data_IF_953132964271
#
_entry.id   IF_953132964271
#
_cell.length_a   1.000
_cell.length_b   1.000
_cell.length_c   1.000
_cell.angle_alpha   90.00
_cell.angle_beta   90.00
_cell.angle_gamma   90.00
#
_symmetry.space_group_name_H-M   'P 1'
#
loop_
_entity.id
_entity.type
_entity.pdbx_description
1 polymer ?
#
# COMPACT_ATOMS: atom_id res chain seq x y z
N UNK A 1 25.40 -5.11 -14.41
CA UNK A 1 26.34 -4.06 -14.86
C UNK A 1 25.18 -2.83 -14.95
N UNK A 2 25.39 -1.80 -14.14
CA UNK A 2 24.58 -0.87 -14.40
C UNK A 2 25.16 0.18 -15.47
N UNK A 3 24.23 0.43 -16.39
CA UNK A 3 24.55 1.47 -17.26
C UNK A 3 24.60 3.01 -16.34
N UNK A 4 26.41 3.85 -16.89
CA UNK A 4 26.38 4.97 -16.42
C UNK A 4 25.76 6.14 -17.48
N UNK A 5 24.98 6.87 -17.41
CA UNK A 5 24.01 7.78 -18.67
C UNK A 5 25.25 8.46 -18.33
N UNK A 6 25.98 9.42 -17.60
CA UNK A 6 26.99 10.49 -17.52
C UNK A 6 27.58 10.74 -19.36
N UNK A 7 27.73 9.50 -20.01
CA UNK A 7 28.05 9.64 -20.96
C UNK A 7 27.89 8.88 -22.26
N UNK A 8 26.14 8.92 -22.32
CA UNK A 8 26.01 8.39 -23.56
C UNK A 8 25.53 9.33 -24.31
N UNK A 9 25.17 9.71 -25.92
CA UNK A 9 25.12 10.76 -26.47
C UNK A 9 23.47 11.18 -26.67
N UNK A 10 22.94 12.16 -26.31
CA UNK A 10 21.63 12.22 -26.81
C UNK A 10 20.63 11.50 -27.46
N UNK A 11 21.23 11.23 -28.69
CA UNK A 11 20.79 10.52 -29.86
C UNK A 11 20.52 9.13 -29.88
N UNK A 12 21.58 8.16 -28.86
CA UNK A 12 22.14 6.91 -28.65
C UNK A 12 20.72 6.48 -27.10
N UNK A 13 20.60 8.00 -26.70
CA UNK A 13 19.72 7.28 -25.30
C UNK A 13 18.29 7.42 -25.94
N UNK A 14 17.83 8.63 -27.17
CA UNK A 14 16.15 8.35 -27.86
C UNK A 14 16.14 7.59 -28.05
N UNK A 15 17.08 6.75 -29.02
CA UNK A 15 17.15 5.50 -29.32
C UNK A 15 16.74 4.14 -28.79
N UNK A 16 17.64 4.10 -27.90
CA UNK A 16 17.13 3.14 -26.62
C UNK A 16 15.93 3.24 -26.23
N UNK A 17 15.44 4.42 -26.19
CA UNK A 17 14.14 4.52 -25.52
C UNK A 17 13.31 3.97 -26.33
N UNK A 18 13.31 4.23 -27.37
CA UNK A 18 12.81 3.99 -28.58
C UNK A 18 12.08 2.54 -28.82
N UNK A 19 13.40 1.62 -28.53
CA UNK A 19 13.89 0.05 -28.63
C UNK A 19 13.61 -0.38 -27.26
N UNK A 20 12.79 -0.05 -26.14
CA UNK A 20 12.54 -0.33 -24.97
C UNK A 20 13.36 -0.81 -23.79
N UNK A 21 14.61 -0.38 -23.86
CA UNK A 21 16.38 -0.77 -23.18
C UNK A 21 16.24 0.46 -21.94
N UNK A 22 16.30 -0.36 -21.42
CA UNK A 22 16.63 0.25 -19.58
C UNK A 22 17.81 0.73 -19.56
N UNK A 23 17.60 1.13 -18.46
CA UNK A 23 19.00 1.38 -17.25
C UNK A 23 19.57 0.46 -16.66
N UNK A 24 19.41 -0.97 -16.94
CA UNK A 24 19.55 -2.48 -16.82
C UNK A 24 18.94 -3.48 -17.02
N UNK A 25 19.80 -4.67 -17.50
CA UNK A 25 18.75 -5.76 -17.68
C UNK A 25 17.90 -6.62 -16.97
N UNK A 26 18.26 -6.60 -15.49
CA UNK A 26 17.43 -7.51 -14.63
C UNK A 26 17.06 -6.07 -13.37
N UNK A 27 15.70 -6.63 -12.73
CA UNK A 27 14.96 -6.40 -11.92
C UNK A 27 15.50 -6.42 -10.55
N UNK A 28 16.54 -6.43 -9.81
CA UNK A 28 17.08 -7.25 -8.76
C UNK A 28 16.06 -6.63 -7.37
N UNK A 29 15.88 -5.39 -7.35
CA UNK A 29 14.62 -5.17 -6.15
C UNK A 29 14.09 -5.79 -6.27
N UNK A 30 13.05 -5.63 -7.42
CA UNK A 30 11.71 -6.62 -7.41
C UNK A 30 11.26 -7.95 -7.22
N UNK A 31 12.76 -8.42 -7.76
CA UNK A 31 12.53 -10.17 -7.38
C UNK A 31 13.46 -9.55 -5.88
N UNK A 32 14.09 -9.63 -5.27
CA UNK A 32 14.45 -9.14 -3.90
C UNK A 32 13.18 -8.85 -3.02
N UNK A 33 12.51 -7.97 -2.74
CA UNK A 33 11.34 -7.97 -2.50
C UNK A 33 10.21 -9.02 -2.56
N UNK A 34 9.81 -9.22 -4.36
CA UNK A 34 9.24 -10.70 -4.32
C UNK A 34 9.42 -11.57 -3.45
N UNK A 35 10.73 -12.00 -3.35
CA UNK A 35 11.45 -13.26 -2.30
C UNK A 35 10.90 -12.68 -0.46
N UNK A 36 11.02 -11.61 0.00
CA UNK A 36 10.85 -11.22 1.14
C UNK A 36 9.25 -11.12 1.42
N UNK A 37 8.31 -10.63 0.12
CA UNK A 37 6.46 -10.66 0.18
C UNK A 37 6.88 -12.43 0.35
N UNK A 38 7.04 -13.72 -0.37
CA UNK A 38 6.82 -14.98 -0.28
C UNK A 38 7.12 -15.40 1.13
N UNK A 39 8.05 -14.88 1.17
CA UNK A 39 8.67 -15.48 2.95
C UNK A 39 7.74 -15.01 4.30
N UNK A 40 7.04 -13.88 4.07
CA UNK A 40 6.49 -13.15 5.08
C UNK A 40 4.49 -13.70 4.57
N UNK A 41 4.33 -14.07 3.45
CA UNK A 41 3.46 -14.60 3.19
C UNK A 41 3.23 -16.19 3.73
N UNK A 42 4.52 -17.30 3.94
CA UNK A 42 4.65 -18.24 4.77
C UNK A 42 4.35 -18.16 5.54
N UNK A 43 5.63 -17.12 6.39
CA UNK A 43 5.26 -16.87 7.91
C UNK A 43 3.64 -15.97 8.49
N UNK A 44 2.69 -15.70 7.62
CA UNK A 44 1.51 -15.47 7.93
C UNK A 44 0.63 -16.64 7.84
N UNK A 45 0.71 -17.09 6.85
CA UNK A 45 0.15 -18.59 7.43
C UNK A 45 0.25 -19.64 8.33
N UNK A 46 1.51 -19.51 8.54
CA UNK A 46 2.56 -20.36 10.02
C UNK A 46 1.55 -19.86 11.31
N UNK A 47 1.85 -18.31 11.35
CA UNK A 47 0.94 -18.17 12.51
C UNK A 47 -0.41 -18.12 12.57
N UNK A 48 -0.92 -17.90 11.50
CA UNK A 48 -2.27 -18.33 11.41
C UNK A 48 -2.96 -19.50 11.79
N UNK A 49 -2.27 -20.94 11.16
CA UNK A 49 -2.16 -22.35 11.03
C UNK A 49 -1.69 -22.65 13.16
N UNK A 50 -0.60 -21.91 13.43
CA UNK A 50 -0.80 -21.74 14.92
C UNK A 50 -1.45 -21.32 15.91
N UNK A 51 -2.05 -20.36 15.54
CA UNK A 51 -3.52 -19.86 16.58
C UNK A 51 -5.03 -20.41 16.13
N UNK A 52 -5.17 -20.94 14.78
CA UNK A 52 -6.41 -21.78 14.56
C UNK A 52 -6.79 -22.86 13.99
N UNK A 53 -5.45 -23.54 14.07
CA UNK A 53 -5.22 -24.73 13.68
C UNK A 53 -5.48 -25.03 12.39
N UNK A 54 -5.20 -24.13 11.29
CA UNK A 54 -5.33 -23.89 10.13
C UNK A 54 -4.76 -22.57 9.21
N UNK A 55 -3.93 -22.70 8.44
CA UNK A 55 -3.32 -21.90 7.38
C UNK A 55 -4.36 -20.25 7.13
N UNK A 56 -5.34 -20.98 6.32
CA UNK A 56 -6.65 -20.48 6.08
C UNK A 56 -7.51 -19.76 6.95
N UNK A 57 -8.31 -18.93 7.42
CA UNK A 57 -9.26 -18.74 8.07
C UNK A 57 -10.39 -18.93 7.38
N UNK A 58 -11.01 -20.44 7.97
CA UNK A 58 -12.26 -20.97 7.16
C UNK A 58 -13.53 -20.85 8.71
N UNK A 59 -13.21 -20.31 9.70
CA UNK A 59 -14.29 -20.22 10.70
C UNK A 59 -13.63 -18.43 11.27
N UNK A 60 -14.61 -17.73 12.34
CA UNK A 60 -15.78 -18.00 12.06
C UNK A 60 -16.22 -17.87 10.61
N UNK A 61 -15.83 -16.99 9.73
CA UNK A 61 -16.38 -17.11 8.24
C UNK A 61 -15.11 -17.32 7.48
N UNK A 62 -14.99 -17.38 6.38
CA UNK A 62 -13.97 -17.65 5.45
C UNK A 62 -13.41 -16.29 4.93
N UNK A 63 -12.17 -16.42 5.11
CA UNK A 63 -11.13 -15.24 4.12
C UNK A 63 -11.02 -15.32 2.95
N UNK A 64 -12.01 -14.23 2.46
CA UNK A 64 -12.11 -14.23 0.86
C UNK A 64 -11.05 -14.64 0.03
N UNK A 65 -9.96 -13.79 0.56
CA UNK A 65 -8.77 -14.20 -0.01
C UNK A 65 -7.88 -15.58 -0.19
N UNK A 66 -8.41 -16.38 0.73
CA UNK A 66 -7.72 -17.36 1.09
C UNK A 66 -6.48 -17.33 1.66
N UNK A 67 -6.35 -16.91 3.30
CA UNK A 67 -5.30 -16.40 3.93
C UNK A 67 -6.14 -16.31 5.41
N UNK A 68 -5.30 -15.93 5.95
CA UNK A 68 -4.96 -15.43 7.88
C UNK A 68 -6.33 -14.79 7.93
N UNK A 69 -6.68 -14.77 9.75
CA UNK A 69 -7.59 -13.93 10.30
C UNK A 69 -7.22 -12.20 10.20
N UNK A 70 -8.18 -11.55 10.44
CA UNK A 70 -8.02 -10.15 10.64
C UNK A 70 -7.11 -10.29 11.72
N UNK A 71 -7.42 -10.62 12.91
CA UNK A 71 -6.15 -10.46 14.05
C UNK A 71 -4.99 -11.33 13.78
N UNK A 72 -4.80 -12.28 13.23
CA UNK A 72 -3.49 -12.47 12.87
C UNK A 72 -2.89 -11.78 11.90
N UNK A 73 -3.44 -11.20 10.57
CA UNK A 73 -2.65 -9.85 10.52
C UNK A 73 -1.89 -8.65 11.28
N UNK A 74 -2.95 -8.64 11.98
CA UNK A 74 -2.93 -7.24 13.23
C UNK A 74 -1.78 -7.81 13.46
N UNK A 75 -1.80 -8.90 14.21
CA UNK A 75 -0.28 -9.23 15.12
C UNK A 75 0.85 -9.56 13.87
N UNK A 76 0.93 -9.74 12.78
CA UNK A 76 1.94 -9.77 12.43
C UNK A 76 2.31 -8.47 11.69
N UNK A 77 1.50 -7.50 12.11
CA UNK A 77 1.84 -6.01 11.95
C UNK A 77 0.94 -5.34 10.27
N UNK A 78 0.09 -5.65 10.20
CA UNK A 78 -1.25 -5.11 9.06
C UNK A 78 -1.23 -3.51 9.98
N UNK A 79 -1.39 -2.33 8.66
CA UNK A 79 -1.84 -0.95 9.03
C UNK A 79 -2.77 -1.53 10.09
N UNK A 80 -3.09 -0.84 11.33
CA UNK A 80 -4.51 -0.95 12.34
C UNK A 80 -4.08 0.45 13.12
N UNK A 81 -5.23 1.17 12.85
CA UNK A 81 -4.45 3.36 13.72
C UNK A 81 -5.01 2.73 15.30
N UNK A 82 -5.68 1.77 15.14
CA UNK A 82 -6.13 0.98 17.51
C UNK A 82 -4.32 0.99 17.90
N UNK A 83 -3.59 0.07 17.12
CA UNK A 83 -2.14 -0.20 17.50
C UNK A 83 -1.39 1.02 17.42
N UNK A 84 -1.74 1.80 16.77
CA UNK A 84 -0.65 3.64 16.27
C UNK A 84 -1.21 4.58 17.13
N UNK A 85 -2.18 4.48 17.33
CA UNK A 85 -2.54 5.82 18.14
C UNK A 85 -3.76 5.82 19.15
N UNK A 86 -4.39 6.45 20.03
CA UNK A 86 -5.27 6.54 20.82
C UNK A 86 -6.83 6.87 19.60
N UNK A 87 -7.54 6.26 19.73
CA UNK A 87 -8.69 6.32 18.49
C UNK A 87 -10.26 7.24 19.37
N UNK A 88 -11.13 8.31 19.08
CA UNK A 88 -11.57 8.94 19.77
C UNK A 88 -13.05 7.54 19.22
N UNK A 89 -13.73 7.38 20.45
CA UNK A 89 -14.72 6.27 20.79
C UNK A 89 -14.44 4.94 20.45
N UNK A 90 -13.05 4.99 20.56
CA UNK A 90 -12.52 3.07 20.84
C UNK A 90 -11.92 3.26 21.91
N UNK A 91 -12.26 3.20 23.01
CA UNK A 91 -11.48 2.60 24.54
C UNK A 91 -10.17 2.25 24.48
N UNK A 92 -9.03 1.91 25.47
CA UNK A 92 -8.02 1.09 25.36
C UNK A 92 -8.84 -0.41 26.32
N UNK A 93 -9.67 -0.19 26.91
CA UNK A 93 -10.48 -1.24 27.47
C UNK A 93 -11.08 -2.33 26.72
N UNK A 94 -11.44 -1.82 24.85
CA UNK A 94 -12.19 -2.54 24.23
C UNK A 94 -11.49 -3.35 23.48
N UNK A 95 -12.29 -5.10 24.09
CA UNK A 95 -11.66 -6.28 23.80
C UNK A 95 -12.15 -6.42 22.62
N UNK A 96 -10.82 -7.28 21.70
CA UNK A 96 -11.31 -7.73 20.39
C UNK A 96 -11.00 -9.34 20.37
N UNK A 97 -11.91 -9.87 19.42
CA UNK A 97 -11.80 -11.30 18.77
C UNK A 97 -10.32 -11.58 18.70
N UNK A 98 -9.42 -12.88 19.82
CA UNK A 98 -8.63 -13.29 19.81
C UNK A 98 -8.15 -13.79 18.44
N UNK A 99 -6.79 -14.29 18.52
CA UNK A 99 -6.30 -14.68 17.25
C UNK A 99 -6.45 -16.41 17.34
N UNK A 100 -6.95 -16.83 18.15
CA UNK A 100 -7.60 -17.90 18.32
C UNK A 100 -9.26 -18.35 18.11
N UNK A 101 -9.65 -17.18 17.67
CA UNK A 101 -11.15 -17.15 18.18
C UNK A 101 -11.55 -18.21 16.52
N UNK A 102 -12.33 -19.10 16.84
CA UNK A 102 -13.34 -19.85 15.37
C UNK A 102 -14.93 -19.46 15.66
N UNK A 103 -15.17 -19.35 16.91
CA UNK A 103 -16.62 -19.35 17.04
C UNK A 103 -17.59 -17.79 16.61
N UNK A 104 -18.81 -18.15 15.85
CA UNK A 104 -19.82 -16.92 16.01
C UNK A 104 -21.11 -17.26 16.73
N UNK A 105 -21.48 -16.35 17.78
CA UNK A 105 -20.28 -15.15 18.26
C UNK A 105 -19.30 -15.87 18.92
N UNK A 106 -18.18 -14.17 19.16
CA UNK A 106 -16.83 -14.52 19.65
C UNK A 106 -17.23 -15.25 21.11
N UNK A 107 -16.31 -16.04 21.14
CA UNK A 107 -16.27 -16.72 22.54
C UNK A 107 -14.59 -16.26 23.43
N UNK A 108 -13.42 -15.91 22.60
CA UNK A 108 -12.37 -15.65 22.98
C UNK A 108 -12.04 -14.26 22.73
N UNK A 109 -11.92 -13.34 24.05
CA UNK A 109 -11.89 -12.21 23.79
C UNK A 109 -10.62 -12.08 24.55
N UNK A 110 -9.82 -11.05 22.91
CA UNK A 110 -8.57 -10.15 23.95
C UNK A 110 -8.19 -8.78 24.04
N UNK A 111 -7.24 -8.53 24.79
CA UNK A 111 -7.07 -7.25 25.06
C UNK A 111 -6.48 -6.85 23.42
N UNK A 112 -6.43 -4.75 23.70
CA UNK A 112 -5.77 -4.34 21.99
C UNK A 112 -3.98 -4.80 21.91
N UNK A 113 -3.60 -5.05 23.01
CA UNK A 113 -2.49 -5.20 23.26
C UNK A 113 -1.93 -6.28 23.03
N UNK A 114 -2.71 -7.51 23.03
CA UNK A 114 -2.92 -8.56 22.54
C UNK A 114 -2.58 -9.18 21.13
N UNK A 115 -3.28 -8.40 20.82
CA UNK A 115 -4.24 -8.77 19.44
C UNK A 115 -2.83 -7.59 18.55
N UNK A 116 -2.79 -6.42 18.69
CA UNK A 116 -0.94 -5.66 18.58
C UNK A 116 -0.14 -6.25 18.06
N UNK A 117 0.43 -7.36 19.41
CA UNK A 117 1.77 -8.23 19.72
C UNK A 117 2.69 -7.06 19.12
N UNK A 118 4.12 -7.25 18.87
CA UNK A 118 4.59 -7.00 19.00
C UNK A 118 5.45 -6.26 20.68
N UNK A 119 5.51 -7.38 21.52
CA UNK A 119 6.03 -7.03 22.81
C UNK A 119 4.70 -6.00 23.47
N UNK A 120 3.77 -5.18 22.90
CA UNK A 120 3.05 -4.46 23.56
C UNK A 120 2.85 -2.97 23.53
N UNK A 121 2.44 -2.73 24.46
CA UNK A 121 2.70 -1.15 25.27
C UNK A 121 2.55 -0.77 26.36
N UNK A 122 2.73 -1.78 27.50
CA UNK A 122 3.25 -1.81 28.76
C UNK A 122 2.32 -0.61 29.59
N UNK A 123 1.03 -0.52 29.75
CA UNK A 123 0.12 0.49 29.75
C UNK A 123 0.47 2.02 29.77
N UNK A 124 1.43 2.36 28.20
CA UNK A 124 1.40 3.84 27.56
C UNK A 124 0.69 3.15 26.36
N UNK A 125 0.32 4.77 26.02
CA UNK A 125 -0.13 4.94 24.50
C UNK A 125 -0.01 3.87 23.40
N UNK A 126 -1.21 3.72 22.48
CA UNK A 126 -0.32 2.89 21.01
C UNK A 126 0.68 3.88 20.33
N UNK A 127 1.33 3.09 19.90
CA UNK A 127 2.75 3.92 19.52
C UNK A 127 3.58 2.76 18.38
N UNK A 128 3.32 2.07 17.82
CA UNK A 128 3.61 1.26 16.99
C UNK A 128 3.26 1.80 15.16
N UNK A 129 4.18 3.02 15.63
CA UNK A 129 4.45 3.50 13.80
C UNK A 129 4.96 2.89 12.59
N UNK A 130 5.77 1.96 12.79
CA UNK A 130 5.96 1.04 11.78
C UNK A 130 5.68 0.48 11.14
N UNK A 131 4.28 0.46 10.90
CA UNK A 131 2.79 -0.13 11.18
C UNK A 131 2.16 0.96 9.62
N UNK A 132 3.27 1.83 9.24
CA UNK A 132 3.24 2.44 8.12
C UNK A 132 4.14 2.06 7.09
N UNK A 133 4.87 0.81 7.63
CA UNK A 133 5.65 0.13 6.91
C UNK A 133 5.77 -0.94 6.58
N UNK A 134 5.51 -2.04 7.59
CA UNK A 134 5.34 -3.60 7.25
C UNK A 134 4.72 -3.89 6.98
N UNK A 135 2.86 -3.34 6.53
CA UNK A 135 2.07 -3.85 6.01
C UNK A 135 2.68 -3.92 4.16
N UNK A 136 3.52 -3.21 3.69
CA UNK A 136 3.87 -3.53 2.59
C UNK A 136 4.54 -4.77 2.08
N UNK A 137 4.75 -5.27 3.27
CA UNK A 137 5.12 -7.10 2.71
C UNK A 137 3.97 -7.89 3.01
N UNK A 138 3.18 -8.11 4.06
CA UNK A 138 2.09 -8.19 4.31
C UNK A 138 0.81 -8.87 3.38
N UNK A 139 0.24 -9.60 3.50
CA UNK A 139 -0.90 -10.11 2.25
C UNK A 139 -2.19 -10.55 2.80
N UNK A 140 -3.47 -10.02 2.21
CA UNK A 140 -4.58 -10.89 2.68
C UNK A 140 -4.59 -12.63 2.97
N UNK A 141 -4.22 -12.64 1.57
CA UNK A 141 -4.71 -14.21 1.48
C UNK A 141 -3.59 -14.36 0.25
N UNK A 142 -3.65 -16.06 -0.04
CA UNK A 142 -3.00 -16.11 -1.59
C UNK A 142 -3.68 -15.54 -3.10
N UNK A 143 -4.79 -15.03 -3.09
CA UNK A 143 -5.20 -14.24 -4.43
C UNK A 143 -4.43 -12.92 -4.10
N UNK A 144 -4.44 -12.16 -2.81
CA UNK A 144 -4.01 -11.09 -2.92
C UNK A 144 -2.35 -10.99 -3.23
N UNK A 145 -2.19 -12.43 -2.78
CA UNK A 145 -0.28 -12.17 -3.13
C UNK A 145 -0.21 -12.52 -4.44
N UNK A 146 -0.82 -13.26 -5.33
CA UNK A 146 -0.46 -13.38 -6.48
C UNK A 146 -0.94 -12.08 -7.49
N UNK A 147 -1.84 -11.75 -6.94
CA UNK A 147 -2.15 -10.59 -8.08
C UNK A 147 -0.58 -9.77 -7.97
N UNK A 148 -0.62 -9.13 -6.36
CA UNK A 148 0.77 -8.22 -6.44
C UNK A 148 1.44 -8.86 -6.92
N UNK A 149 1.68 -10.03 -6.60
CA UNK A 149 3.37 -10.78 -7.31
C UNK A 149 3.33 -10.44 -8.85
N UNK A 150 2.11 -10.99 -9.71
CA UNK A 150 1.44 -10.41 -11.09
C UNK A 150 1.72 -8.97 -11.09
N UNK A 151 1.35 -7.82 -10.77
CA UNK A 151 1.83 -6.67 -11.24
C UNK A 151 3.31 -6.00 -10.79
N UNK A 152 3.57 -6.83 -9.72
CA UNK A 152 5.35 -6.71 -8.79
C UNK A 152 6.23 -6.47 -10.20
N UNK A 153 5.98 -8.39 -10.59
CA UNK A 153 6.96 -8.94 -11.32
C UNK A 153 6.61 -8.61 -12.95
N UNK A 154 5.73 -7.92 -13.56
CA UNK A 154 5.39 -7.11 -14.76
C UNK A 154 5.55 -5.78 -14.86
N UNK A 155 4.81 -4.84 -14.33
CA UNK A 155 4.92 -3.69 -14.41
C UNK A 155 6.05 -2.78 -13.50
N UNK A 156 6.13 -2.79 -12.31
CA UNK A 156 7.27 -2.82 -11.29
C UNK A 156 8.73 -2.85 -12.01
N UNK A 157 8.72 -4.47 -12.34
CA UNK A 157 10.11 -4.59 -12.71
C UNK A 157 10.53 -4.07 -13.74
N UNK A 158 9.50 -4.05 -15.05
CA UNK A 158 10.22 -3.11 -16.38
C UNK A 158 10.36 -1.67 -15.36
N UNK A 159 9.55 -0.78 -14.41
CA UNK A 159 9.96 0.46 -14.45
C UNK A 159 11.16 0.47 -13.56
N UNK A 160 11.78 -1.03 -12.81
CA UNK A 160 13.26 -0.82 -12.09
C UNK A 160 14.03 -0.59 -13.03
N UNK A 161 13.62 -1.61 -14.88
CA UNK A 161 14.92 -1.60 -15.33
C UNK A 161 15.00 -0.36 -16.25
N UNK A 162 13.99 0.53 -16.19
CA UNK A 162 14.22 1.61 -16.96
C UNK A 162 14.60 2.44 -15.93
N UNK A 163 14.27 3.00 -14.68
CA UNK A 163 14.69 3.63 -13.71
C UNK A 163 16.14 3.51 -13.27
N UNK A 164 16.38 2.19 -12.97
CA UNK A 164 17.36 1.92 -11.74
C UNK A 164 16.92 1.43 -10.46
N UNK A 165 17.90 0.39 -10.13
CA UNK A 165 17.55 0.13 -8.64
C UNK A 165 17.10 0.44 -7.36
N UNK A 166 18.16 1.58 -7.59
CA UNK A 166 18.34 3.14 -7.01
C UNK A 166 17.03 3.71 -7.04
N UNK A 167 16.84 4.30 -7.40
CA UNK A 167 15.44 5.08 -7.92
C UNK A 167 14.60 4.40 -7.42
N UNK A 168 14.29 3.32 -8.14
CA UNK A 168 13.14 2.66 -8.21
C UNK A 168 12.99 2.01 -6.82
N UNK A 169 13.86 1.42 -5.49
CA UNK A 169 14.09 1.31 -4.53
C UNK A 169 13.52 3.10 -3.19
N UNK A 170 13.85 3.83 -3.55
CA UNK A 170 13.03 5.29 -3.26
C UNK A 170 12.13 5.34 -3.77
N UNK A 171 11.65 5.13 -4.92
CA UNK A 171 9.76 5.61 -5.27
C UNK A 171 9.12 4.10 -4.36
N UNK A 172 9.40 3.10 -4.78
CA UNK A 172 8.56 2.07 -4.11
C UNK A 172 8.31 2.02 -2.43
N UNK A 173 9.67 2.06 -1.83
CA UNK A 173 9.00 2.67 -0.20
C UNK A 173 8.58 3.99 -0.21
N UNK A 174 8.77 5.18 -0.95
CA UNK A 174 8.22 6.72 -0.62
C UNK A 174 6.48 6.23 -0.89
N UNK A 175 6.04 6.04 -2.04
CA UNK A 175 5.14 5.35 -2.79
C UNK A 175 4.35 4.48 -1.17
N UNK A 176 4.80 3.43 -1.18
CA UNK A 176 3.91 2.51 -0.14
C UNK A 176 3.68 3.04 0.90
N UNK A 177 4.72 3.35 1.81
CA UNK A 177 4.36 3.95 3.11
C UNK A 177 3.38 5.41 3.01
N UNK A 178 3.65 6.15 2.37
CA UNK A 178 2.65 7.25 2.08
C UNK A 178 1.04 6.87 1.90
N UNK A 179 1.03 5.41 1.15
CA UNK A 179 -0.37 4.43 1.09
C UNK A 179 -1.05 4.35 2.13
N UNK A 180 0.14 3.85 3.34
CA UNK A 180 -0.44 3.57 4.41
C UNK A 180 -0.44 5.05 5.23
N UNK A 181 0.36 6.05 5.28
CA UNK A 181 0.01 6.96 5.78
C UNK A 181 -1.27 7.93 5.43
N UNK A 182 -1.46 7.39 3.94
CA UNK A 182 -3.06 8.56 3.25
C UNK A 182 -4.13 7.53 3.85
N UNK A 183 -3.86 6.33 3.68
CA UNK A 183 -5.11 5.25 4.17
C UNK A 183 -5.06 5.52 6.21
N UNK A 184 -4.55 5.46 6.51
CA UNK A 184 -4.32 6.24 8.01
C UNK A 184 -5.44 6.74 8.15
N UNK A 185 -4.98 7.90 7.50
CA UNK A 185 -5.43 8.93 7.55
C UNK A 185 -7.66 9.15 7.08
N UNK A 186 -7.81 8.37 6.41
CA UNK A 186 -9.29 8.27 5.42
C UNK A 186 -9.35 6.89 5.35
N UNK A 187 -9.05 5.91 5.29
CA UNK A 187 -9.91 5.01 4.90
C UNK A 187 -10.39 3.99 6.42
N UNK A 188 -10.81 3.26 6.96
CA UNK A 188 -11.64 2.19 7.95
C UNK A 188 -10.02 2.19 8.80
N UNK A 189 -10.69 2.39 9.99
CA UNK A 189 -9.58 2.82 10.74
C UNK A 189 -9.96 1.36 12.10
N UNK A 190 -11.02 0.46 12.13
CA UNK A 190 -11.22 -0.20 12.16
C UNK A 190 -11.10 -1.86 11.83
N UNK A 191 -10.60 -1.75 10.13
CA UNK A 191 -10.31 -3.14 9.64
C UNK A 191 -8.38 -3.01 9.11
N UNK A 192 -7.34 -3.80 9.63
CA UNK A 192 -6.65 -4.23 9.13
C UNK A 192 -6.43 -4.01 7.28
N UNK A 193 -4.92 -3.10 7.25
CA UNK A 193 -4.73 -2.95 5.65
C UNK A 193 -3.72 -3.10 5.47
N UNK A 194 -3.61 -4.07 4.50
CA UNK A 194 -2.30 -5.00 4.05
C UNK A 194 -1.91 -5.26 2.66
N UNK A 195 -0.71 -5.42 2.03
CA UNK A 195 -0.54 -5.36 0.24
C UNK A 195 0.59 -4.43 -0.08
N UNK A 196 1.66 -5.02 -1.05
CA UNK A 196 2.27 -3.75 -1.21
C UNK A 196 2.09 -2.93 -2.44
N UNK A 197 0.58 -3.20 -2.86
CA UNK A 197 -0.06 -2.44 -3.79
C UNK A 197 0.13 -0.92 -3.75
N UNK A 198 -0.09 -0.41 -2.72
CA UNK A 198 0.21 1.48 -2.99
C UNK A 198 1.60 1.62 -3.31
N UNK A 199 2.68 0.66 -3.32
CA UNK A 199 4.18 0.59 -3.75
C UNK A 199 3.70 0.72 -5.57
N UNK A 200 3.07 -0.48 -5.14
CA UNK A 200 3.02 -0.98 -6.68
C UNK A 200 2.54 0.25 -7.67
N UNK A 201 1.34 1.02 -7.16
CA UNK A 201 0.71 2.24 -7.56
C UNK A 201 1.56 3.28 -8.00
N UNK A 202 2.49 3.44 -7.33
CA UNK A 202 3.73 3.99 -7.17
C UNK A 202 4.54 3.65 -8.23
N UNK A 203 4.23 2.89 -8.69
CA UNK A 203 5.74 2.48 -9.73
C UNK A 203 4.75 2.27 -11.12
N UNK A 204 3.51 1.99 -11.24
CA UNK A 204 2.63 2.36 -12.08
C UNK A 204 2.83 4.11 -12.28
N UNK A 205 2.20 4.89 -11.87
CA UNK A 205 2.26 6.32 -11.51
C UNK A 205 3.87 6.85 -12.22
N UNK A 206 4.96 5.92 -12.11
CA UNK A 206 6.14 6.25 -12.75
C UNK A 206 5.86 6.38 -14.26
N UNK A 207 5.37 4.82 -15.16
CA UNK A 207 4.92 4.91 -16.33
C UNK A 207 4.41 5.82 -16.89
N UNK A 208 3.71 6.40 -16.09
CA UNK A 208 2.65 7.81 -16.46
C UNK A 208 3.64 8.88 -16.58
N UNK A 209 4.48 8.91 -15.85
CA UNK A 209 5.54 10.00 -15.91
C UNK A 209 6.49 10.06 -16.82
N UNK A 210 6.94 8.35 -17.37
CA UNK A 210 7.79 8.11 -18.46
C UNK A 210 6.92 8.34 -20.16
N UNK A 211 5.79 7.87 -20.01
CA UNK A 211 4.45 8.17 -20.82
C UNK A 211 4.35 9.69 -21.95
N UNK A 212 3.97 10.15 -20.41
CA UNK A 212 3.93 11.90 -20.51
C UNK A 212 5.36 12.35 -21.53
N UNK A 213 5.98 12.57 -20.75
CA UNK A 213 7.51 12.52 -20.55
C UNK A 213 7.93 12.41 -21.96
N UNK A 214 8.15 11.30 -22.55
CA UNK A 214 8.57 10.76 -24.00
C UNK A 214 7.50 10.20 -24.88
N UNK A 215 6.33 11.40 -24.62
CA UNK A 215 5.20 10.84 -25.63
C UNK A 215 5.67 10.74 -27.28
N UNK A 216 6.77 11.74 -27.89
CA UNK A 216 7.18 11.23 -29.11
C UNK A 216 7.37 10.32 -29.76
N UNK A 217 8.01 9.68 -27.99
CA UNK A 217 9.11 8.48 -28.51
C UNK A 217 8.67 6.76 -28.37
N UNK A 218 7.45 6.71 -27.81
CA UNK A 218 6.52 6.22 -28.12
C UNK A 218 5.63 5.97 -28.91
N UNK A 219 5.96 4.86 -29.74
CA UNK A 219 4.95 4.64 -31.00
C UNK A 219 3.71 4.47 -30.84
N UNK A 220 2.86 3.93 -29.92
CA UNK A 220 1.38 4.37 -30.00
C UNK A 220 0.78 4.80 -28.77
N UNK A 221 1.14 6.22 -28.44
CA UNK A 221 0.98 6.85 -26.87
C UNK A 221 -0.23 6.77 -26.48
N UNK A 222 -1.42 7.42 -27.35
CA UNK A 222 -2.75 7.57 -26.92
C UNK A 222 -3.49 5.90 -26.63
N UNK A 223 -2.88 5.08 -27.47
CA UNK A 223 -3.28 3.82 -26.44
C UNK A 223 -2.85 3.37 -25.73
N UNK A 224 -1.37 3.65 -25.42
CA UNK A 224 -0.64 2.93 -24.23
C UNK A 224 -1.39 3.81 -23.12
N UNK A 225 -1.97 5.41 -23.19
CA UNK A 225 -2.34 6.18 -22.08
C UNK A 225 -3.98 5.55 -21.63
N UNK A 226 -4.77 5.08 -22.73
CA UNK A 226 -5.99 4.25 -22.67
C UNK A 226 -6.06 3.06 -21.85
N UNK A 227 -5.35 1.72 -22.36
CA UNK A 227 -4.68 1.04 -21.95
C UNK A 227 -4.25 1.11 -19.29
N UNK A 228 -3.41 2.18 -19.63
CA UNK A 228 -3.28 2.43 -17.98
C UNK A 228 -4.12 3.15 -17.32
N UNK A 229 -5.24 3.65 -17.93
CA UNK A 229 -6.46 4.12 -17.40
C UNK A 229 -7.50 3.23 -17.36
N UNK A 230 -7.29 2.12 -18.24
CA UNK A 230 -7.91 1.11 -17.53
C UNK A 230 -7.53 0.20 -16.46
N UNK A 231 -6.30 -0.09 -16.36
CA UNK A 231 -5.68 -0.69 -15.63
C UNK A 231 -5.58 0.11 -14.25
N UNK A 232 -5.78 1.49 -14.13
CA UNK A 232 -5.87 2.02 -13.34
C UNK A 232 -7.17 2.03 -12.53
N UNK A 233 -8.21 1.98 -13.41
CA UNK A 233 -10.08 1.77 -13.37
C UNK A 233 -9.93 0.34 -12.84
N UNK A 234 -9.07 -0.43 -13.33
CA UNK A 234 -9.65 -1.73 -12.70
C UNK A 234 -8.70 -1.96 -11.37
N UNK A 235 -7.79 -1.59 -10.87
CA UNK A 235 -6.90 -1.56 -9.76
C UNK A 235 -7.86 -0.84 -8.67
N UNK A 236 -8.33 0.21 -8.82
CA UNK A 236 -9.22 0.80 -7.68
C UNK A 236 -10.24 0.12 -8.02
N UNK A 237 -10.81 -0.56 -9.14
CA UNK A 237 -12.49 -1.87 -8.63
C UNK A 237 -11.95 -2.79 -7.73
N UNK A 238 -11.00 -3.45 -8.10
CA UNK A 238 -9.88 -4.38 -6.97
C UNK A 238 -10.05 -3.81 -5.42
N UNK A 239 -9.56 -2.73 -5.48
CA UNK A 239 -9.55 -2.11 -3.97
C UNK A 239 -10.64 -2.13 -3.44
N UNK A 240 -11.92 -2.56 -3.77
CA UNK A 240 -13.51 -2.95 -3.43
C UNK A 240 -13.37 -4.33 -2.20
N UNK A 241 -12.18 -5.59 -2.62
CA UNK A 241 -12.08 -6.48 -2.05
C UNK A 241 -11.24 -6.42 -0.57
N UNK A 242 -12.00 -7.31 0.57
CA UNK A 242 -11.54 -6.58 1.21
C UNK A 242 -10.35 -6.77 1.56
N UNK A 243 -9.70 -6.35 2.66
CA UNK A 243 -8.38 -5.88 2.90
C UNK A 243 -7.50 -5.23 2.30
N UNK A 244 -7.83 -4.41 0.82
CA UNK A 244 -7.02 -4.29 -0.45
C UNK A 244 -7.99 -2.80 -0.09
N UNK A 245 -6.97 -1.54 0.33
CA UNK A 245 -7.42 -0.67 0.81
C UNK A 245 -6.93 1.00 -0.73
N UNK A 246 -8.17 1.51 -1.03
CA UNK A 246 -8.30 2.48 -2.35
C UNK A 246 -7.46 3.59 -1.86
N UNK A 247 -7.48 4.31 -0.47
CA UNK A 247 -6.33 5.21 -0.31
C UNK A 247 -5.01 4.90 -0.49
N UNK A 248 -5.06 3.63 0.00
CA UNK A 248 -3.55 3.52 0.12
C UNK A 248 -3.04 3.45 -1.86
N UNK A 249 -3.61 2.69 -2.48
CA UNK A 249 -3.98 2.89 -4.05
C UNK A 249 -3.38 4.36 -4.35
N UNK A 250 -4.07 5.28 -3.95
CA UNK A 250 -4.56 6.57 -4.73
C UNK A 250 -3.38 7.55 -4.11
N UNK A 251 -2.98 7.48 -2.93
CA UNK A 251 -1.77 7.50 -1.99
C UNK A 251 -0.40 7.38 -2.62
N UNK A 252 -0.48 6.28 -2.88
CA UNK A 252 0.83 5.20 -3.66
C UNK A 252 1.06 5.92 -5.37
N UNK A 253 -0.02 6.45 -5.93
CA UNK A 253 -0.12 6.93 -7.24
C UNK A 253 0.62 8.34 -7.15
N UNK A 254 -0.32 9.14 -5.98
CA UNK A 254 0.17 10.45 -5.88
C UNK A 254 1.75 10.52 -5.83
N UNK A 255 2.21 10.08 -4.93
CA UNK A 255 3.70 10.11 -4.66
C UNK A 255 4.50 9.66 -5.98
N UNK A 256 3.68 8.19 -6.00
CA UNK A 256 4.51 7.71 -7.45
C UNK A 256 4.33 8.46 -8.55
N UNK A 257 3.81 9.31 -8.63
CA UNK A 257 3.74 10.35 -9.70
C UNK A 257 5.09 11.80 -9.31
N UNK A 258 4.89 12.06 -8.22
CA UNK A 258 5.40 13.35 -8.05
C UNK A 258 6.83 12.37 -7.83
N UNK A 259 7.32 11.58 -7.06
CA UNK A 259 8.86 10.85 -6.64
C UNK A 259 9.49 10.22 -8.12
N UNK A 260 8.28 9.79 -9.39
CA UNK A 260 8.70 10.03 -10.65
C UNK A 260 8.95 11.38 -11.37
N UNK A 261 8.71 12.15 -11.01
CA UNK A 261 8.67 13.35 -11.65
C UNK A 261 10.55 13.81 -11.02
N UNK A 262 10.79 13.95 -10.08
CA UNK A 262 11.77 13.61 -9.04
C UNK A 262 13.16 12.52 -9.19
N UNK A 263 12.87 11.28 -9.76
CA UNK A 263 14.13 10.65 -10.30
C UNK A 263 13.77 9.55 -11.40
N UNK A 264 12.92 9.82 -11.85
CA UNK A 264 13.08 9.10 -13.41
C UNK A 264 13.95 9.50 -14.55
N UNK A 265 14.86 9.11 -15.21
CA UNK A 265 15.94 9.71 -15.94
C UNK A 265 15.14 10.40 -17.22
N UNK A 266 14.46 11.69 -17.56
CA UNK A 266 14.04 11.61 -17.97
C UNK A 266 14.50 12.92 -19.39
N UNK A 267 14.69 12.15 -20.77
CA UNK A 267 15.12 12.96 -21.45
C UNK A 267 15.17 13.89 -21.88
N UNK A 268 15.85 15.30 -21.75
CA UNK A 268 15.69 16.14 -22.35
C UNK A 268 16.56 16.82 -23.33
N UNK A 269 15.64 16.86 -24.65
CA UNK A 269 16.59 17.34 -25.99
C UNK A 269 17.20 18.77 -25.84
N UNK A 270 16.36 19.54 -25.35
CA UNK A 270 16.52 21.28 -25.51
C UNK A 270 16.71 22.15 -24.40
N UNK A 271 17.23 22.71 -24.09
CA UNK A 271 17.69 23.87 -22.68
C UNK A 271 16.64 23.93 -22.38
N UNK A 272 15.37 24.09 -22.96
CA UNK A 272 14.00 25.11 -22.75
C UNK A 272 13.42 23.45 -22.09
N UNK A 273 13.44 22.27 -22.19
CA UNK A 273 12.44 21.55 -21.65
C UNK A 273 13.55 21.04 -20.51
N UNK A 274 14.96 20.62 -20.65
CA UNK A 274 15.91 20.74 -19.58
C UNK A 274 15.49 21.18 -18.23
N UNK A 275 15.44 22.91 -18.58
CA UNK A 275 14.71 23.81 -17.35
C UNK A 275 13.69 23.36 -17.07
N UNK A 276 12.47 23.39 -17.43
CA UNK A 276 11.53 22.49 -17.40
C UNK A 276 11.45 21.75 -16.31
N UNK A 277 12.46 20.40 -16.87
CA UNK A 277 12.24 19.50 -15.68
C UNK A 277 12.74 19.48 -14.59
N UNK A 278 13.85 20.45 -14.54
CA UNK A 278 14.71 20.52 -13.06
C UNK A 278 13.28 21.58 -12.28
N UNK A 279 12.81 22.33 -12.95
CA UNK A 279 11.52 23.24 -12.42
C UNK A 279 10.50 22.17 -11.40
N UNK A 280 10.59 21.49 -12.78
CA UNK A 280 8.89 20.39 -12.00
C UNK A 280 9.58 19.38 -11.06
N UNK A 281 10.77 19.16 -10.71
CA UNK A 281 11.63 18.90 -9.99
C UNK A 281 11.74 18.94 -8.32
N UNK A 282 13.00 20.14 -8.43
CA UNK A 282 12.49 21.66 -7.73
C UNK A 282 10.86 22.32 -7.04
N UNK A 283 10.21 21.85 -7.31
CA UNK A 283 8.21 22.23 -7.15
C UNK A 283 8.06 20.76 -6.80
N UNK A 284 8.26 19.54 -7.18
CA UNK A 284 8.18 18.06 -6.58
C UNK A 284 7.98 18.12 -5.17
N UNK A 285 9.56 17.74 -5.02
CA UNK A 285 10.39 17.33 -3.64
C UNK A 285 9.65 18.08 -2.66
N UNK A 286 9.20 19.49 -2.48
CA UNK A 286 9.06 19.47 -1.38
C UNK A 286 7.27 19.61 -1.02
N UNK A 287 6.47 19.74 -2.12
CA UNK A 287 5.15 18.89 -2.22
C UNK A 287 4.82 17.50 -1.10
N UNK A 288 6.27 16.87 -1.96
CA UNK A 288 6.28 15.35 -1.05
C UNK A 288 6.27 15.40 0.06
N UNK A 289 7.06 16.11 0.53
CA UNK A 289 7.79 16.67 2.25
C UNK A 289 6.39 17.29 2.54
N UNK A 290 5.83 18.14 2.78
CA UNK A 290 4.56 18.73 2.85
C UNK A 290 3.52 18.04 3.37
N UNK A 291 3.19 16.93 2.13
CA UNK A 291 2.14 15.68 1.94
C UNK A 291 2.60 15.15 3.01
N UNK A 292 3.69 14.82 3.27
CA UNK A 292 3.97 13.67 4.20
C UNK A 292 4.06 14.16 5.80
N UNK A 293 4.60 15.00 6.22
CA UNK A 293 4.27 16.08 7.39
C UNK A 293 3.09 16.24 7.42
N UNK A 294 2.08 17.01 6.72
CA UNK A 294 0.87 17.26 7.17
C UNK A 294 0.02 15.96 7.42
N UNK A 295 -0.13 14.95 6.60
CA UNK A 295 -0.70 13.78 7.08
C UNK A 295 -0.42 12.93 8.23
N UNK A 296 0.93 12.72 8.28
CA UNK A 296 1.81 12.14 9.53
C UNK A 296 0.77 13.17 10.64
N UNK A 297 0.99 14.35 10.43
CA UNK A 297 0.74 15.04 11.97
C UNK A 297 -1.22 15.15 11.90
N UNK A 298 -1.70 14.67 11.09
CA UNK A 298 -2.98 14.82 10.67
C UNK A 298 -3.40 13.77 11.50
N UNK A 299 -2.71 12.46 10.90
CA UNK A 299 -3.07 11.17 11.50
C UNK A 299 -2.82 11.50 12.77
N UNK A 300 -1.66 11.91 13.61
CA UNK A 300 -1.69 11.64 15.20
C UNK A 300 -2.92 12.67 15.68
N UNK A 301 -3.08 13.60 15.18
CA UNK A 301 -3.44 15.09 16.14
C UNK A 301 -4.88 14.82 15.78
N UNK A 302 -5.75 14.48 14.41
CA UNK A 302 -7.14 14.68 14.38
C UNK A 302 -7.48 13.43 14.49
N UNK A 303 -9.31 13.26 14.79
CA UNK A 303 -9.71 11.71 14.25
C UNK A 303 -10.11 11.48 13.00
N UNK A 304 -9.66 10.81 12.65
CA UNK A 304 -9.81 10.10 10.97
C UNK A 304 -11.64 10.40 10.45
N UNK A 305 -12.46 9.79 11.78
CA UNK A 305 -13.94 9.72 11.55
C UNK A 305 -14.51 11.45 10.81
N UNK A 306 -13.96 12.03 11.91
CA UNK A 306 -14.31 13.69 11.78
C UNK A 306 -13.81 14.49 10.38
N UNK A 307 -13.05 13.50 9.77
CA UNK A 307 -12.23 14.80 8.39
C UNK A 307 -13.04 13.89 7.10
N UNK A 308 -13.67 13.25 7.38
CA UNK A 308 -14.53 12.56 6.00
C UNK A 308 -15.24 11.65 6.20
N UNK A 309 -16.73 11.75 6.56
CA UNK A 309 -18.09 10.74 6.76
C UNK A 309 -18.23 9.70 5.66
N UNK A 310 -18.34 10.15 4.20
CA UNK A 310 -18.19 9.48 3.30
C UNK A 310 -16.93 8.71 2.76
N UNK A 311 -16.25 9.04 2.76
CA UNK A 311 -14.42 8.42 2.38
C UNK A 311 -14.05 6.84 2.63
N UNK A 312 -14.86 6.53 4.01
CA UNK A 312 -14.85 5.59 4.15
C UNK A 312 -15.81 4.27 2.80
N UNK A 313 -16.31 5.26 1.96
CA UNK A 313 -16.78 4.25 1.06
C UNK A 313 -16.18 3.81 -0.27
N UNK A 314 -14.95 5.09 -0.50
CA UNK A 314 -14.03 4.17 -1.45
C UNK A 314 -13.18 3.33 -1.26
N UNK A 315 -13.50 2.39 -0.29
CA UNK A 315 -12.96 0.97 0.25
C UNK A 315 -13.34 0.05 0.44
N UNK A 316 -14.88 0.88 0.40
CA UNK A 316 -16.25 -0.45 0.26
C UNK A 316 -17.65 0.09 0.15
N UNK A 317 -18.17 -0.32 -0.82
CA UNK A 317 -19.89 -0.42 -1.15
C UNK A 317 -20.86 -1.04 -0.54
N UNK A 318 -21.69 0.06 0.23
CA UNK A 318 -22.93 -0.55 0.98
C UNK A 318 -23.59 -1.12 0.35
N UNK A 319 -24.23 -2.57 0.16
CA UNK A 319 -25.10 -3.17 -0.56
C UNK A 319 -26.04 -3.85 0.13
N UNK A 320 -27.10 -4.21 -0.04
CA UNK A 320 -28.43 -4.92 0.63
C UNK A 320 -27.75 -6.35 1.23
N UNK A 321 -26.80 -6.74 0.43
CA UNK A 321 -26.27 -8.18 0.49
C UNK A 321 -24.89 -8.20 0.85
N UNK A 322 -24.51 -6.73 1.38
CA UNK A 322 -22.44 -6.34 1.46
C UNK A 322 -22.62 -5.68 3.24
N UNK A 323 -23.15 -6.21 4.09
CA UNK A 323 -23.33 -5.23 5.58
C UNK A 323 -22.10 -5.27 5.76
N UNK A 324 -20.73 -6.01 5.53
CA UNK A 324 -19.48 -5.51 5.78
C UNK A 324 -19.09 -4.29 5.60
N UNK A 325 -19.71 -3.62 4.72
CA UNK A 325 -19.46 -2.36 5.31
C UNK A 325 -20.30 -1.11 5.78
N UNK A 326 -21.42 -2.00 7.04
CA UNK A 326 -22.18 -1.48 7.98
C UNK A 326 -22.33 -1.79 9.25
N UNK A 327 -21.72 -2.74 9.31
CA UNK A 327 -21.37 -3.64 10.79
C UNK A 327 -20.07 -3.89 10.64
N UNK A 328 -19.94 -3.60 12.08
CA UNK A 328 -18.58 -3.39 12.62
C UNK A 328 -18.01 -4.97 13.10
N UNK A 329 -17.31 -4.91 12.41
CA UNK A 329 -16.39 -6.25 12.05
C UNK A 329 -15.43 -7.17 13.43
N UNK A 330 -15.75 -6.28 14.61
CA UNK A 330 -14.90 -6.04 16.08
C UNK A 330 -16.75 -5.93 16.93
N UNK A 331 -16.81 -7.16 17.75
CA UNK A 331 -18.11 -7.41 18.80
C UNK A 331 -17.52 -6.64 19.65
N UNK A 332 -17.59 -5.45 19.78
CA UNK A 332 -17.48 -4.10 21.14
C UNK A 332 -18.44 -4.70 22.10
N UNK A 333 -18.42 -5.62 22.91
CA UNK A 333 -19.19 -5.84 23.98
C UNK A 333 -18.56 -4.46 24.84
N UNK A 334 -19.34 -3.60 24.49
CA UNK A 334 -18.79 -2.32 25.54
C UNK A 334 -19.71 -3.18 26.54
N UNK A 335 -18.98 -3.94 27.73
CA UNK A 335 -19.67 -3.50 29.26
C UNK A 335 -20.29 -2.55 29.80
N UNK A 336 -21.68 -2.92 29.14
CA UNK A 336 -22.53 -1.62 30.07
C UNK A 336 -22.75 -1.83 31.49
N UNK A 337 -21.74 -0.97 32.04
CA UNK A 337 -22.91 -1.46 33.52
C UNK A 337 -23.66 -0.34 33.87
N UNK A 338 -24.35 -1.31 33.55
CA UNK A 338 -25.89 -1.30 34.65
C UNK A 338 -25.81 -0.97 35.71
N UNK A 339 -25.95 0.82 35.72
CA UNK A 339 -25.85 1.33 37.55
C UNK A 339 -27.83 1.50 37.47
#
# INVERSE_FOLDING_TARGET
MFRSLGNTPLNQRIEEKKRGIGRQRYPYVAWLLSTAMLAVMIYELALNAKAMGTPIQLKPSVNPMLGPSASALINAGARFPACMKIISGLPLSTQFACLNNTANPVDSLCSLEDVCGFGGFHGKDPDQWFRFITPIFLHAGIIHFLLNMLAQLTASAEIEKEMGSAGFFIVYFAAGIFGNVFGGNFAWVERPSVGASGAIFGTIAVAWVDLVAHWKYHQHPARKLLFMIIELIIGIAVGYIPYVDNFAHIGGFLVGLLSGIVLYPIISPTRRRKIIVWACRLAALPVIIVLYVVLIRNFYRSNPYDACSWCRYLSCFPTSSNNHCQDIGFFTTTTQTSI
#
